data_IF_456584335717
#
_entry.id   IF_456584335717
#
_cell.length_a   1.000
_cell.length_b   1.000
_cell.length_c   1.000
_cell.angle_alpha   90.00
_cell.angle_beta   90.00
_cell.angle_gamma   90.00
#
_symmetry.space_group_name_H-M   'P 1'
#
loop_
_entity.id
_entity.type
_entity.pdbx_description
1 polymer ?
#
# COMPACT_ATOMS: atom_id res chain seq x y z
N UNK A 1 -23.75 -8.73 9.17
CA UNK A 1 -22.48 -8.14 8.43
C UNK A 1 -21.77 -9.74 8.49
N UNK A 2 -20.70 -9.71 7.26
CA UNK A 2 -20.12 -10.85 7.11
C UNK A 2 -18.74 -10.28 7.94
N UNK A 3 -18.17 -10.91 8.90
CA UNK A 3 -16.78 -9.88 9.87
C UNK A 3 -15.52 -9.89 8.11
N UNK A 4 -15.41 -8.57 8.30
CA UNK A 4 -13.77 -8.57 8.00
C UNK A 4 -12.89 -9.30 8.24
N UNK A 5 -12.61 -9.91 6.55
CA UNK A 5 -10.97 -10.83 6.42
C UNK A 5 -10.04 -9.73 6.51
N UNK A 6 -9.37 -9.38 7.12
CA UNK A 6 -7.77 -8.94 6.95
C UNK A 6 -7.06 -9.60 5.76
N UNK A 7 -7.20 -10.84 5.82
CA UNK A 7 -5.66 -11.87 5.49
C UNK A 7 -6.56 -11.53 3.79
N UNK A 8 -8.19 -11.79 3.74
CA UNK A 8 -8.70 -11.80 2.26
C UNK A 8 -8.31 -10.67 1.57
N UNK A 9 -8.73 -9.27 2.12
CA UNK A 9 -8.48 -8.05 1.92
C UNK A 9 -6.79 -8.22 1.27
N UNK A 10 -6.02 -8.58 2.13
CA UNK A 10 -4.27 -8.30 1.37
C UNK A 10 -4.48 -9.01 0.64
N UNK A 11 -4.81 -10.19 0.12
CA UNK A 11 -4.67 -11.13 -0.89
C UNK A 11 -5.22 -10.81 -2.24
N UNK A 12 -6.10 -9.78 -2.19
CA UNK A 12 -7.05 -9.26 -2.93
C UNK A 12 -6.28 -7.84 -3.77
N UNK A 13 -5.82 -7.07 -2.76
CA UNK A 13 -5.18 -5.79 -2.72
C UNK A 13 -3.60 -6.48 -3.26
N UNK A 14 -2.79 -7.37 -2.56
CA UNK A 14 -1.58 -7.78 -3.64
C UNK A 14 -2.15 -8.26 -5.47
N UNK A 15 -2.82 -8.61 -5.35
CA UNK A 15 -3.38 -9.18 -6.81
C UNK A 15 -3.72 -7.72 -7.53
N UNK A 16 -4.58 -6.98 -7.16
CA UNK A 16 -5.05 -5.31 -7.44
C UNK A 16 -3.87 -4.46 -7.57
N UNK A 17 -2.85 -4.85 -6.66
CA UNK A 17 -1.61 -3.69 -7.25
C UNK A 17 -0.41 -4.57 -7.76
N UNK A 18 -0.47 -5.85 -8.19
CA UNK A 18 0.00 -6.04 -9.21
C UNK A 18 -0.69 -5.97 -10.72
N UNK A 19 -1.58 -6.54 -10.83
CA UNK A 19 -2.06 -6.34 -12.35
C UNK A 19 -2.14 -4.86 -12.36
N UNK A 20 -2.90 -4.12 -11.66
CA UNK A 20 -2.38 -2.31 -11.67
C UNK A 20 -1.42 -1.99 -12.57
N UNK A 21 -0.01 -2.26 -11.58
CA UNK A 21 1.47 -2.03 -11.59
C UNK A 21 1.59 -2.64 -13.49
N UNK A 22 1.38 -3.57 -13.92
CA UNK A 22 1.74 -3.64 -15.05
C UNK A 22 1.01 -3.56 -16.65
N UNK A 23 -0.10 -2.85 -16.02
CA UNK A 23 -1.01 -2.12 -16.64
C UNK A 23 0.02 -1.10 -17.64
N UNK A 24 0.93 -0.41 -16.71
CA UNK A 24 1.99 0.83 -16.73
C UNK A 24 3.51 0.05 -17.17
N UNK A 25 3.70 -0.98 -16.79
CA UNK A 25 5.40 -1.63 -16.71
C UNK A 25 4.88 -2.99 -16.81
N UNK A 26 5.23 -3.12 -18.17
CA UNK A 26 5.42 -4.81 -18.42
C UNK A 26 6.22 -5.49 -17.97
N UNK A 27 6.36 -5.31 -16.83
CA UNK A 27 8.21 -5.53 -16.18
C UNK A 27 8.28 -6.47 -14.71
N UNK A 28 7.63 -7.33 -14.44
CA UNK A 28 7.44 -8.06 -13.04
C UNK A 28 8.33 -7.90 -12.54
N UNK A 29 9.58 -7.86 -12.77
CA UNK A 29 10.33 -7.78 -11.86
C UNK A 29 10.79 -6.50 -11.59
N UNK A 30 10.50 -5.31 -12.12
CA UNK A 30 11.10 -4.19 -11.42
C UNK A 30 9.74 -3.83 -10.34
N UNK A 31 8.51 -4.61 -10.36
CA UNK A 31 7.68 -4.62 -10.10
C UNK A 31 7.48 -5.27 -8.59
N UNK A 32 8.57 -6.32 -8.58
CA UNK A 32 8.72 -7.45 -7.52
C UNK A 32 9.84 -6.10 -6.73
N UNK A 33 10.83 -5.38 -7.40
CA UNK A 33 11.81 -4.83 -7.05
C UNK A 33 11.12 -3.52 -5.79
N UNK A 34 10.36 -3.04 -6.50
CA UNK A 34 9.44 -1.81 -5.99
C UNK A 34 9.08 -2.14 -4.39
N UNK A 35 8.22 -3.57 -4.80
CA UNK A 35 7.82 -3.87 -3.74
C UNK A 35 8.54 -4.23 -2.34
N UNK A 36 9.41 -5.09 -2.66
CA UNK A 36 10.09 -5.76 -2.08
C UNK A 36 10.87 -4.39 -1.19
N UNK A 37 11.51 -3.67 -1.33
CA UNK A 37 11.51 -2.07 -0.99
C UNK A 37 10.81 -1.52 -0.07
N UNK A 38 9.37 -1.31 -0.52
CA UNK A 38 8.35 -0.78 0.01
C UNK A 38 8.06 -1.40 1.39
N UNK A 39 8.53 -2.72 1.04
CA UNK A 39 8.18 -4.08 2.29
C UNK A 39 8.93 -3.44 3.82
N UNK A 40 10.37 -3.58 2.90
CA UNK A 40 11.32 -3.28 3.97
C UNK A 40 11.69 -1.72 4.73
N UNK A 41 11.26 -0.94 3.60
CA UNK A 41 10.33 0.65 4.50
C UNK A 41 9.56 0.37 5.74
N UNK A 42 8.83 -0.39 5.28
CA UNK A 42 7.35 -0.80 6.55
C UNK A 42 8.39 -1.33 7.31
N UNK A 43 8.70 -2.83 7.68
CA UNK A 43 9.19 -3.12 8.45
C UNK A 43 10.39 -2.50 9.39
N UNK A 44 11.47 -1.79 8.72
CA UNK A 44 12.32 -1.43 9.56
C UNK A 44 12.04 -0.02 10.03
N UNK A 45 11.38 0.92 9.39
CA UNK A 45 10.81 2.56 8.90
C UNK A 45 9.34 2.85 9.74
N UNK A 46 8.35 1.56 9.57
CA UNK A 46 6.76 2.15 9.76
C UNK A 46 6.20 2.24 8.48
N UNK A 47 4.61 3.31 9.03
CA UNK A 47 3.53 2.76 8.37
C UNK A 47 3.79 4.29 7.43
N UNK A 48 4.08 5.46 7.91
CA UNK A 48 4.48 7.18 7.57
C UNK A 48 5.33 6.81 6.51
N UNK A 49 6.55 5.86 6.75
CA UNK A 49 8.02 6.37 6.31
C UNK A 49 7.72 5.24 5.16
N UNK A 50 6.56 4.07 5.25
CA UNK A 50 6.57 3.21 4.17
C UNK A 50 5.60 4.44 2.68
N UNK A 51 4.62 5.17 3.50
CA UNK A 51 3.54 6.13 2.61
C UNK A 51 4.61 7.10 1.80
N UNK A 52 5.24 8.01 2.65
CA UNK A 52 6.38 8.74 2.34
C UNK A 52 6.95 8.23 1.64
N UNK A 53 7.90 7.49 1.81
CA UNK A 53 8.43 6.36 0.20
C UNK A 53 8.03 6.69 -1.18
N UNK A 54 6.64 5.82 -0.88
CA UNK A 54 5.74 5.62 -2.18
C UNK A 54 5.67 7.05 -2.87
N UNK A 55 5.31 8.03 -1.93
CA UNK A 55 5.09 9.59 -2.42
C UNK A 55 6.35 10.07 -3.11
N UNK A 56 7.61 9.35 -2.52
CA UNK A 56 8.85 10.32 -2.83
C UNK A 56 9.25 10.03 -4.26
N UNK A 57 9.11 8.61 -4.60
CA UNK A 57 8.84 7.86 -6.17
C UNK A 57 8.38 8.35 -7.31
N UNK A 58 7.72 9.54 -7.34
CA UNK A 58 6.95 10.82 -8.16
C UNK A 58 8.21 11.45 -8.95
N UNK A 59 9.90 11.30 -9.01
CA UNK A 59 10.56 11.56 -9.81
C UNK A 59 11.06 10.89 -10.81
N UNK A 60 10.83 9.51 -10.66
CA UNK A 60 11.40 8.51 -10.82
C UNK A 60 11.16 7.68 -12.42
N UNK A 61 11.97 6.90 -12.76
CA UNK A 61 11.74 6.08 -14.10
C UNK A 61 10.27 4.98 -13.87
N UNK A 62 10.12 4.61 -12.07
CA UNK A 62 9.10 4.26 -11.20
C UNK A 62 7.88 5.08 -11.31
N UNK A 63 7.76 6.43 -11.63
CA UNK A 63 6.77 7.18 -11.45
C UNK A 63 5.02 6.60 -11.62
N UNK A 64 5.15 5.90 -12.96
CA UNK A 64 3.97 5.12 -13.32
C UNK A 64 3.42 4.05 -12.36
N UNK A 65 4.56 3.20 -12.06
CA UNK A 65 3.82 2.30 -11.41
C UNK A 65 3.64 2.39 -10.04
N UNK A 66 4.72 2.80 -9.38
CA UNK A 66 4.22 3.15 -7.88
C UNK A 66 2.73 4.27 -7.83
N UNK A 67 2.82 4.59 -8.67
CA UNK A 67 1.24 5.30 -9.12
C UNK A 67 0.09 4.31 -8.63
N UNK A 68 0.37 3.19 -8.80
CA UNK A 68 -0.69 2.33 -8.72
C UNK A 68 -0.81 1.07 -7.56
N UNK A 69 0.18 1.30 -6.76
CA UNK A 69 0.33 0.56 -5.48
C UNK A 69 -0.33 1.32 -4.64
N UNK A 70 0.58 2.71 -4.35
CA UNK A 70 0.37 3.68 -3.08
C UNK A 70 -1.53 3.94 -2.75
N UNK A 71 -2.04 4.05 -4.25
CA UNK A 71 -3.78 3.99 -3.43
C UNK A 71 -4.20 2.69 -3.32
N UNK A 72 -3.98 1.55 -3.53
CA UNK A 72 -4.58 0.46 -3.25
C UNK A 72 -3.97 0.13 -1.44
N UNK A 73 -2.80 0.78 -0.93
CA UNK A 73 -2.77 0.45 0.55
C UNK A 73 -3.77 1.73 1.08
N UNK A 74 -3.88 2.93 0.18
CA UNK A 74 -4.38 3.63 1.18
C UNK A 74 -5.86 3.04 1.38
N UNK A 75 -6.26 2.61 0.22
CA UNK A 75 -7.88 2.11 0.46
C UNK A 75 -7.48 0.66 1.63
N UNK A 76 -6.78 -0.15 1.76
CA UNK A 76 -6.72 -0.90 2.86
C UNK A 76 -6.82 -0.42 4.42
N UNK A 77 -6.09 1.01 4.08
CA UNK A 77 -6.44 2.00 5.76
C UNK A 77 -7.92 1.63 5.89
N UNK A 78 -8.66 2.65 4.38
CA UNK A 78 -10.05 2.88 4.86
C UNK A 78 -11.26 1.76 5.08
N UNK A 79 -10.85 0.39 4.91
CA UNK A 79 -11.30 -1.16 5.46
C UNK A 79 -11.07 -1.05 6.76
N UNK A 80 -10.21 -0.62 7.49
CA UNK A 80 -10.06 -0.87 8.89
C UNK A 80 -11.23 0.17 9.65
N UNK A 81 -11.89 -0.35 10.83
CA UNK A 81 -12.99 -0.12 11.52
C UNK A 81 -12.55 1.68 12.51
N UNK A 82 -10.89 1.62 12.56
CA UNK A 82 -10.50 3.27 12.83
C UNK A 82 -10.50 3.87 12.03
N UNK A 83 -10.35 3.91 10.45
CA UNK A 83 -10.38 5.01 9.69
C UNK A 83 -11.41 5.06 8.81
N UNK A 84 -12.20 3.99 8.08
CA UNK A 84 -13.39 3.86 7.21
C UNK A 84 -14.68 4.91 7.90
N UNK A 85 -14.49 5.34 8.98
CA UNK A 85 -16.00 5.81 9.63
C UNK A 85 -15.50 7.35 9.37
N UNK A 86 -14.35 8.07 9.17
CA UNK A 86 -13.88 8.85 9.64
C UNK A 86 -14.49 9.69 8.55
N UNK A 87 -15.01 10.71 8.86
CA UNK A 87 -15.12 12.14 8.26
C UNK A 87 -14.53 13.09 7.79
N UNK A 88 -13.12 13.37 7.99
CA UNK A 88 -11.60 13.67 7.94
C UNK A 88 -10.56 12.69 7.29
N UNK A 89 -11.19 11.45 6.86
CA UNK A 89 -10.38 10.35 5.84
C UNK A 89 -10.46 11.37 4.61
N UNK A 90 -9.04 11.70 3.93
CA UNK A 90 -8.87 11.78 2.61
C UNK A 90 -9.52 11.24 1.43
N UNK A 91 -9.43 12.12 0.65
CA UNK A 91 -9.99 10.96 -0.81
C UNK A 91 -8.43 10.90 -1.33
N UNK A 92 -8.24 9.55 -2.18
CA UNK A 92 -7.15 9.02 -2.67
C UNK A 92 -6.68 10.31 -3.97
N UNK A 93 -7.54 11.39 -4.26
CA UNK A 93 -7.97 11.97 -5.65
C UNK A 93 -7.04 13.71 -4.85
N UNK A 94 -6.83 14.00 -3.47
CA UNK A 94 -6.14 14.49 -2.59
C UNK A 94 -5.14 14.92 -2.64
N UNK A 95 -4.49 16.02 -2.77
CA UNK A 95 -3.25 16.33 -2.76
C UNK A 95 -2.16 15.48 -1.76
N UNK A 96 -0.87 14.64 -2.39
CA UNK A 96 0.17 14.28 -0.96
C UNK A 96 0.46 14.49 0.24
N UNK A 97 0.17 15.92 0.03
CA UNK A 97 0.69 16.64 1.72
C UNK A 97 -0.66 16.22 2.47
N UNK A 98 -1.55 16.25 2.37
CA UNK A 98 -3.18 16.18 2.96
C UNK A 98 -3.03 14.84 3.57
N UNK A 99 -2.84 13.82 2.42
CA UNK A 99 -2.65 11.97 2.88
C UNK A 99 -1.55 12.24 3.86
N UNK A 100 -0.42 12.31 3.75
CA UNK A 100 0.61 12.59 4.17
C UNK A 100 0.02 13.02 6.19
N UNK A 101 -0.14 14.08 5.90
CA UNK A 101 -0.84 15.08 7.18
C UNK A 101 -1.76 13.87 8.27
N UNK A 102 -2.49 13.21 6.95
CA UNK A 102 -3.52 12.18 7.75
C UNK A 102 -2.95 11.20 8.62
N UNK A 103 -1.87 10.73 7.69
CA UNK A 103 -1.25 9.29 8.76
C UNK A 103 -0.14 9.98 9.91
N UNK A 104 0.16 11.25 9.84
CA UNK A 104 1.09 12.03 10.85
C UNK A 104 -0.10 11.92 12.21
N UNK A 105 -1.24 12.37 11.81
CA UNK A 105 -1.87 13.10 13.11
C UNK A 105 -3.22 12.00 13.38
N UNK A 106 -3.52 11.36 12.28
CA UNK A 106 -4.04 10.12 12.73
C UNK A 106 -4.05 8.60 12.79
N UNK A 107 -2.88 8.16 11.80
CA UNK A 107 -2.58 7.03 11.96
C UNK A 107 -1.65 6.19 12.82
N UNK A 108 -0.60 7.71 12.95
CA UNK A 108 -0.23 7.76 14.11
C UNK A 108 0.34 7.51 15.15
N UNK A 109 -1.17 8.43 15.69
CA UNK A 109 -1.52 9.07 16.60
C UNK A 109 -1.76 7.75 18.13
N UNK A 110 -2.25 6.30 17.12
CA UNK A 110 -3.34 5.64 18.47
C UNK A 110 -2.58 4.31 17.46
N UNK A 111 -1.76 3.72 18.90
CA UNK A 111 -0.78 2.83 18.70
C UNK A 111 -1.50 1.37 18.08
N UNK A 112 -2.49 0.72 18.51
CA UNK A 112 -3.51 -0.15 18.16
C UNK A 112 -4.09 -0.44 16.76
N UNK A 113 -4.56 1.17 16.43
CA UNK A 113 -4.83 0.91 14.94
C UNK A 113 -3.51 1.28 14.01
N UNK A 114 -2.36 2.14 14.39
CA UNK A 114 -1.37 1.93 13.62
C UNK A 114 -0.65 0.32 13.33
N UNK A 115 -0.50 -0.53 14.43
CA UNK A 115 -0.04 -1.61 14.22
C UNK A 115 -1.13 -2.59 13.47
N UNK A 116 -2.34 -2.70 13.89
CA UNK A 116 -3.15 -3.11 12.88
C UNK A 116 -3.37 -2.87 11.40
N UNK A 117 -3.06 -1.97 11.41
CA UNK A 117 -2.31 -1.00 9.55
C UNK A 117 -1.38 -1.61 9.45
N UNK A 118 0.10 -1.35 10.14
CA UNK A 118 1.47 -1.93 9.56
C UNK A 118 1.09 -3.91 9.59
N UNK A 119 0.67 -4.25 10.01
CA UNK A 119 0.44 -6.13 9.91
C UNK A 119 -0.43 -6.31 8.51
N UNK A 120 -1.79 -5.33 7.93
CA UNK A 120 -2.21 -5.18 7.44
C UNK A 120 -1.40 -5.31 5.62
N UNK A 121 -0.73 -3.82 5.63
CA UNK A 121 -0.08 -3.79 4.95
C UNK A 121 1.27 -4.53 4.96
N UNK A 122 1.92 -5.12 5.52
CA UNK A 122 2.87 -6.12 5.34
C UNK A 122 2.26 -7.65 4.98
N UNK A 123 1.31 -7.63 5.14
CA UNK A 123 0.30 -9.08 4.66
C UNK A 123 0.40 -9.03 3.43
N UNK A 124 -0.46 -7.65 2.97
CA UNK A 124 -0.71 -7.36 1.34
C UNK A 124 0.80 -7.50 0.59
N UNK A 125 1.94 -6.67 1.54
CA UNK A 125 2.91 -6.49 0.38
C UNK A 125 3.85 -7.62 0.53
N UNK A 126 3.54 -8.76 1.36
CA UNK A 126 4.23 -10.03 1.39
C UNK A 126 3.35 -10.76 0.18
N UNK A 127 2.39 -11.09 0.04
CA UNK A 127 1.65 -11.11 -0.94
C UNK A 127 1.77 -10.71 -2.24
N UNK A 128 2.04 -9.33 -2.31
CA UNK A 128 2.05 -8.27 -3.51
C UNK A 128 3.50 -9.12 -4.48
N UNK A 129 4.33 -9.37 -3.26
CA UNK A 129 5.81 -9.55 -3.45
C UNK A 129 6.08 -10.99 -4.45
N UNK A 130 5.10 -11.94 -3.74
CA UNK A 130 5.02 -13.17 -4.40
C UNK A 130 4.22 -13.43 -5.47
N UNK A 131 3.27 -12.13 -5.44
CA UNK A 131 2.21 -12.33 -7.30
C UNK A 131 3.45 -11.77 -8.20
N UNK A 132 4.05 -10.57 -7.82
CA UNK A 132 4.90 -10.27 -8.87
C UNK A 132 6.11 -11.26 -9.16
N UNK A 133 6.54 -12.28 -8.01
CA UNK A 133 7.64 -12.80 -8.56
C UNK A 133 6.80 -14.32 -9.33
N UNK A 134 5.49 -14.74 -9.08
CA UNK A 134 4.71 -15.43 -10.31
C UNK A 134 4.48 -15.11 -11.42
N UNK A 135 4.20 -13.92 -11.85
CA UNK A 135 3.99 -12.84 -13.02
C UNK A 135 5.43 -13.07 -13.88
N UNK A 136 6.71 -13.17 -13.13
CA UNK A 136 8.07 -13.33 -13.89
C UNK A 136 8.59 -15.12 -14.46
N UNK A 137 7.82 -15.55 -13.73
CA UNK A 137 7.55 -17.12 -14.44
C UNK A 137 6.57 -17.89 -15.19
N UNK A 138 5.38 -16.82 -15.65
CA UNK A 138 4.71 -17.13 -16.48
C UNK A 138 4.85 -16.81 -17.74
N UNK A 139 5.95 -16.11 -17.94
CA UNK A 139 6.68 -16.28 -19.67
C UNK A 139 7.16 -17.45 -20.08
#
# INVERSE_FOLDING_TARGET
>A
MTPLNLDQEAALSAQQMVAAALTVKKDAKAIENLITKTLGVLQEQGVYACMLFLFSRTSSDERGFTGKIRPVLYDLLGKLPAFGQRADLPTWQDESKKVLEFYARHVCQELDSLLLARDLYEQALIYARFTAKAERKGD
#
